data_IF_277422411526
#
_entry.id   IF_277422411526
#
_cell.length_a   1.000
_cell.length_b   1.000
_cell.length_c   1.000
_cell.angle_alpha   90.00
_cell.angle_beta   90.00
_cell.angle_gamma   90.00
#
_symmetry.space_group_name_H-M   'P 1'
#
loop_
_entity.id
_entity.type
_entity.pdbx_description
1 polymer ?
#
# COMPACT_ATOMS: atom_id res chain seq x y z
N UNK A 1 -17.90 11.94 -16.07
CA UNK A 1 -17.05 11.14 -15.19
C UNK A 1 -17.81 9.37 -15.31
N UNK A 2 -16.67 8.32 -15.63
CA UNK A 2 -16.53 7.74 -15.96
C UNK A 2 -17.53 6.56 -14.67
N UNK A 3 -18.40 5.59 -15.49
CA UNK A 3 -18.95 4.64 -14.53
C UNK A 3 -18.21 3.92 -13.32
N UNK A 4 -16.79 4.32 -13.44
CA UNK A 4 -15.54 3.24 -12.60
C UNK A 4 -15.37 3.83 -11.36
N UNK A 5 -15.46 5.29 -12.04
CA UNK A 5 -14.82 6.41 -10.94
C UNK A 5 -16.75 6.84 -10.07
N UNK A 6 -17.63 6.57 -10.72
CA UNK A 6 -18.68 6.85 -9.53
C UNK A 6 -19.11 5.65 -8.77
N UNK A 7 -18.14 4.67 -8.99
CA UNK A 7 -18.34 2.95 -8.49
C UNK A 7 -16.96 3.18 -7.26
N UNK A 8 -16.08 3.99 -7.22
CA UNK A 8 -14.52 4.23 -6.22
C UNK A 8 -15.33 5.16 -5.52
N UNK A 9 -16.41 6.30 -5.88
CA UNK A 9 -16.96 6.72 -4.51
C UNK A 9 -18.06 6.74 -4.23
N UNK A 10 -18.92 5.83 -4.53
CA UNK A 10 -20.14 5.15 -4.40
C UNK A 10 -20.68 4.49 -3.37
N UNK A 11 -21.57 4.27 -2.40
CA UNK A 11 -21.97 3.85 -1.17
C UNK A 11 -21.75 2.01 -1.53
N UNK A 12 -22.24 1.64 -2.67
CA UNK A 12 -21.72 0.18 -2.96
C UNK A 12 -20.07 -0.15 -2.10
N UNK A 13 -19.17 0.34 -3.18
CA UNK A 13 -17.68 -0.23 -2.80
C UNK A 13 -17.46 0.15 -1.24
N UNK A 14 -18.13 1.44 -0.58
CA UNK A 14 -18.02 1.65 0.68
C UNK A 14 -18.25 0.45 1.62
N UNK A 15 -19.63 -0.14 1.46
CA UNK A 15 -20.12 -0.58 2.21
C UNK A 15 -19.13 -2.26 1.92
N UNK A 16 -19.01 -2.47 0.79
CA UNK A 16 -17.63 -3.52 0.56
C UNK A 16 -16.73 -3.83 1.50
N UNK A 17 -16.13 -2.23 1.41
CA UNK A 17 -14.64 -2.03 1.95
C UNK A 17 -15.14 -2.25 3.47
N UNK A 18 -16.11 -1.79 3.92
CA UNK A 18 -16.08 -1.95 5.20
C UNK A 18 -16.27 -3.62 5.83
N UNK A 19 -17.55 -4.06 5.16
CA UNK A 19 -17.59 -5.00 5.50
C UNK A 19 -16.47 -6.45 5.33
N UNK A 20 -15.66 -6.71 3.70
CA UNK A 20 -14.81 -7.07 4.33
C UNK A 20 -13.35 -6.99 5.32
N UNK A 21 -13.05 -5.45 5.32
CA UNK A 21 -11.82 -5.25 6.46
C UNK A 21 -12.39 -5.72 7.73
N UNK A 22 -13.72 -4.82 8.51
CA UNK A 22 -14.00 -5.58 9.40
C UNK A 22 -14.30 -7.34 9.26
N UNK A 23 -14.75 -7.93 8.60
CA UNK A 23 -14.21 -9.53 8.71
C UNK A 23 -13.10 -10.04 8.57
N UNK A 24 -12.06 -9.39 7.59
CA UNK A 24 -10.35 -9.59 7.84
C UNK A 24 -10.06 -9.54 8.94
N UNK A 25 -10.12 -7.69 9.88
CA UNK A 25 -9.49 -7.25 11.08
C UNK A 25 -10.39 -8.93 12.10
N UNK A 26 -11.24 -8.86 12.33
CA UNK A 26 -12.05 -10.42 13.01
C UNK A 26 -11.35 -11.46 12.75
N UNK A 27 -11.32 -12.22 11.61
CA UNK A 27 -10.73 -13.40 11.67
C UNK A 27 -8.96 -13.43 11.77
N UNK A 28 -8.04 -12.39 11.28
CA UNK A 28 -6.89 -12.55 11.43
C UNK A 28 -6.60 -11.32 13.15
N UNK A 29 -7.44 -11.25 13.46
CA UNK A 29 -6.84 -10.93 15.10
C UNK A 29 -6.52 -12.01 16.07
N UNK A 30 -6.39 -13.46 16.41
CA UNK A 30 -5.53 -14.04 16.57
C UNK A 30 -4.00 -13.95 16.02
N UNK A 31 -3.97 -13.67 15.35
CA UNK A 31 -2.57 -13.61 14.25
C UNK A 31 -1.82 -12.21 14.47
N UNK A 32 -2.82 -11.26 14.36
CA UNK A 32 -2.43 -9.95 15.08
C UNK A 32 -1.92 -9.44 16.12
N UNK A 33 -2.80 -10.16 17.28
CA UNK A 33 -2.21 -9.88 18.23
C UNK A 33 -1.06 -10.47 18.97
N UNK A 34 -0.28 -11.74 18.24
CA UNK A 34 0.77 -12.48 19.04
C UNK A 34 2.26 -11.59 17.95
N UNK A 35 1.35 -11.37 16.54
CA UNK A 35 2.39 -10.62 15.76
C UNK A 35 3.14 -9.10 16.46
N UNK A 36 1.74 -8.05 17.34
CA UNK A 36 2.33 -6.86 17.80
C UNK A 36 3.31 -7.32 18.84
N UNK A 37 2.90 -8.39 19.81
CA UNK A 37 3.45 -8.93 20.87
C UNK A 37 4.85 -9.11 20.67
N UNK A 38 5.25 -9.96 19.54
CA UNK A 38 6.33 -10.73 18.92
C UNK A 38 7.37 -9.01 18.38
N UNK A 39 6.96 -7.75 17.80
CA UNK A 39 7.63 -6.52 17.31
C UNK A 39 7.81 -6.03 18.53
N UNK A 40 7.06 -6.04 19.42
CA UNK A 40 7.34 -5.26 20.84
C UNK A 40 8.62 -5.74 21.42
N UNK A 41 8.68 -7.38 21.67
CA UNK A 41 9.59 -7.61 22.15
C UNK A 41 11.11 -7.00 21.63
N UNK A 42 10.76 -7.59 19.85
CA UNK A 42 11.97 -7.37 18.97
C UNK A 42 12.43 -6.18 18.76
N UNK A 43 11.47 -5.33 18.71
CA UNK A 43 11.96 -3.54 18.58
C UNK A 43 11.67 -2.68 19.49
N UNK A 44 10.66 -2.74 20.46
CA UNK A 44 10.56 -2.12 21.33
C UNK A 44 9.19 -0.97 20.87
N UNK A 45 8.85 -0.34 21.54
CA UNK A 45 7.66 0.96 20.85
C UNK A 45 8.26 1.82 20.29
N UNK A 46 7.48 2.14 19.29
CA UNK A 46 5.80 1.76 19.23
C UNK A 46 5.91 0.85 17.97
N UNK A 47 5.35 0.04 18.18
CA UNK A 47 4.49 -0.97 17.61
C UNK A 47 4.09 -0.82 16.19
N UNK A 48 3.42 0.21 16.39
CA UNK A 48 2.62 0.49 14.81
C UNK A 48 3.93 1.87 14.39
N UNK A 49 4.05 1.94 13.05
CA UNK A 49 4.71 2.91 12.47
C UNK A 49 3.59 3.91 11.35
N UNK A 50 3.62 5.21 11.63
CA UNK A 50 2.67 5.78 11.01
C UNK A 50 3.58 6.87 9.59
N UNK A 51 3.19 6.93 8.50
CA UNK A 51 3.42 7.78 7.76
C UNK A 51 2.28 8.71 7.25
N UNK A 52 2.70 9.96 6.68
CA UNK A 52 1.92 11.14 6.41
C UNK A 52 1.77 10.17 4.32
N UNK A 53 0.35 10.26 4.07
CA UNK A 53 0.37 10.18 2.53
C UNK A 53 -1.10 10.94 2.25
N UNK A 54 -0.99 11.23 0.84
CA UNK A 54 -2.74 12.04 0.26
C UNK A 54 -3.24 10.47 -0.23
N UNK A 55 -4.79 11.39 0.27
CA UNK A 55 -5.70 10.64 -0.26
C UNK A 55 -6.66 10.79 -1.27
N UNK A 56 -7.70 10.28 -1.24
CA UNK A 56 -9.01 11.10 -1.85
C UNK A 56 -9.07 12.71 -1.62
N UNK A 57 -9.19 13.16 -2.90
CA UNK A 57 -9.33 14.93 -3.05
C UNK A 57 -8.02 15.70 -2.19
N UNK A 58 -6.92 14.96 -2.51
CA UNK A 58 -5.90 15.55 -1.93
C UNK A 58 -5.53 15.88 -0.21
N UNK A 59 -6.70 15.22 0.52
CA UNK A 59 -6.77 15.14 1.98
C UNK A 59 -4.92 14.29 2.61
N UNK A 60 -5.10 14.53 3.20
CA UNK A 60 -3.53 14.04 4.22
C UNK A 60 -4.37 13.25 4.59
N UNK A 61 -3.67 12.11 4.88
CA UNK A 61 -4.02 11.04 6.61
C UNK A 61 -2.93 9.88 7.29
N UNK A 62 -2.82 10.24 8.17
CA UNK A 62 -1.80 8.74 8.30
C UNK A 62 -1.78 7.19 8.27
N UNK A 63 -0.94 7.14 6.71
CA UNK A 63 -1.23 5.49 6.72
C UNK A 63 -0.50 4.58 7.90
N UNK A 64 -1.49 3.68 8.90
CA UNK A 64 -0.77 2.68 9.42
C UNK A 64 -0.19 1.42 9.08
N UNK A 65 1.08 1.30 9.42
CA UNK A 65 2.05 -0.04 9.43
C UNK A 65 2.50 -1.11 10.57
N UNK A 66 2.92 -1.74 10.57
CA UNK A 66 3.51 -2.64 11.90
C UNK A 66 4.84 -1.84 11.17
N UNK A 67 5.70 -1.86 12.78
CA UNK A 67 7.38 -1.30 12.17
C UNK A 67 8.20 -2.27 11.67
N UNK A 68 8.41 -2.36 10.47
CA UNK A 68 9.52 -3.35 10.17
C UNK A 68 11.34 -2.97 10.54
N UNK A 69 11.40 -1.61 10.79
CA UNK A 69 12.52 -0.83 10.62
C UNK A 69 13.18 -0.17 12.16
N UNK A 70 14.72 -0.34 12.33
CA UNK A 70 14.85 0.51 13.69
C UNK A 70 14.63 1.83 13.80
N UNK A 71 14.37 2.08 15.16
CA UNK A 71 13.97 3.55 15.70
C UNK A 71 14.92 4.73 14.98
N UNK A 72 16.55 4.28 14.90
CA UNK A 72 17.33 5.53 14.19
C UNK A 72 17.01 5.21 12.70
N UNK A 73 16.34 5.17 11.87
CA UNK A 73 16.44 4.43 10.52
C UNK A 73 15.26 5.85 10.13
N UNK A 74 15.16 6.62 10.40
CA UNK A 74 13.99 7.93 10.47
C UNK A 74 15.02 8.92 9.39
N UNK A 75 16.08 8.74 9.27
CA UNK A 75 17.01 9.46 8.44
C UNK A 75 16.80 8.64 6.99
N UNK A 76 16.84 9.12 5.71
CA UNK A 76 16.90 7.82 4.41
C UNK A 76 15.87 8.40 3.28
N UNK A 77 15.83 7.74 2.48
CA UNK A 77 14.56 7.96 1.34
C UNK A 77 13.50 7.32 1.75
N UNK A 78 12.22 7.75 0.78
CA UNK A 78 11.10 7.48 1.38
C UNK A 78 10.81 5.51 0.74
N UNK A 79 11.96 5.59 0.18
CA UNK A 79 11.62 4.34 -0.90
C UNK A 79 12.78 3.28 -0.30
N UNK A 80 12.47 2.27 -0.62
CA UNK A 80 13.46 0.95 0.22
C UNK A 80 13.71 0.03 -0.45
N UNK A 81 15.08 -0.66 -0.76
CA UNK A 81 15.36 -1.69 -1.12
C UNK A 81 15.50 -2.87 -0.54
N UNK A 82 15.10 -3.77 -0.95
CA UNK A 82 14.96 -5.40 -0.78
C UNK A 82 16.23 -5.24 0.94
N UNK A 83 17.58 -5.00 0.60
CA UNK A 83 18.81 -5.31 0.92
C UNK A 83 18.93 -3.89 2.32
N UNK A 84 17.67 -3.08 2.74
CA UNK A 84 17.92 -1.86 3.17
C UNK A 84 18.41 -2.54 4.72
N UNK A 85 19.61 -1.68 5.20
CA UNK A 85 20.27 -1.92 6.33
C UNK A 85 19.52 -1.60 7.68
N UNK A 86 18.01 -1.00 7.78
CA UNK A 86 17.27 -0.55 8.57
C UNK A 86 16.39 -1.12 8.67
N UNK A 87 15.86 -2.15 7.91
CA UNK A 87 15.42 -3.13 8.11
C UNK A 87 15.52 -4.38 9.21
N UNK A 88 14.54 -4.52 10.37
CA UNK A 88 14.79 -5.65 11.10
C UNK A 88 14.91 -6.83 10.33
N UNK A 89 15.38 -8.12 11.48
CA UNK A 89 15.22 -9.58 10.55
C UNK A 89 13.70 -9.93 10.64
N UNK A 90 12.55 -9.25 11.25
CA UNK A 90 11.84 -9.56 11.89
C UNK A 90 10.69 -8.66 10.98
N UNK A 91 11.36 -7.30 10.54
CA UNK A 91 10.96 -6.76 9.66
C UNK A 91 10.94 -6.96 8.03
N UNK A 92 11.82 -8.02 7.75
CA UNK A 92 12.09 -8.38 6.72
C UNK A 92 11.37 -9.98 6.03
N UNK A 93 10.84 -10.33 7.25
CA UNK A 93 9.87 -11.52 7.33
C UNK A 93 8.39 -11.10 7.08
N UNK A 94 8.06 -9.90 7.62
CA UNK A 94 6.87 -9.15 7.54
C UNK A 94 6.33 -8.76 6.06
N UNK A 95 7.91 -7.99 5.62
CA UNK A 95 7.66 -7.27 3.98
C UNK A 95 7.45 -8.56 3.35
N UNK A 96 7.92 -9.70 3.52
CA UNK A 96 7.80 -10.34 2.40
C UNK A 96 6.66 -11.26 2.35
N UNK A 97 5.59 -11.24 3.50
CA UNK A 97 4.60 -11.72 3.93
C UNK A 97 3.59 -10.94 3.75
N UNK A 98 4.04 -9.49 3.79
CA UNK A 98 3.26 -8.19 2.85
C UNK A 98 2.38 -8.15 4.28
N UNK A 99 2.38 -8.88 5.57
CA UNK A 99 1.91 -8.67 6.73
C UNK A 99 2.35 -7.22 7.73
N UNK A 100 2.90 -6.65 7.56
CA UNK A 100 3.19 -5.38 7.64
C UNK A 100 2.21 -4.41 7.18
N UNK A 101 1.33 -4.59 6.23
CA UNK A 101 0.27 -3.65 5.55
C UNK A 101 -0.87 -3.98 6.53
N UNK A 102 -1.32 -5.04 7.12
CA UNK A 102 -2.18 -5.37 7.82
C UNK A 102 -3.02 -4.64 8.87
N UNK A 103 -2.49 -3.41 9.43
CA UNK A 103 -2.96 -2.66 10.10
C UNK A 103 -3.48 -1.44 9.15
N UNK A 104 -3.35 -0.91 7.83
CA UNK A 104 -4.43 -0.74 7.17
C UNK A 104 -5.58 -0.93 6.81
N UNK A 105 -6.12 -2.18 7.17
CA UNK A 105 -7.58 -2.39 7.20
C UNK A 105 -8.33 -1.94 8.08
N UNK A 106 -7.74 -0.95 9.26
CA UNK A 106 -8.12 -0.13 9.94
C UNK A 106 -8.70 1.54 9.23
N UNK A 107 -7.01 2.05 8.51
CA UNK A 107 -7.35 3.56 7.56
C UNK A 107 -8.79 2.63 6.78
N UNK A 108 -8.73 1.81 6.61
CA UNK A 108 -10.10 1.41 5.18
C UNK A 108 -11.09 1.68 6.31
N UNK A 109 -11.02 1.05 7.22
CA UNK A 109 -12.55 1.18 8.15
C UNK A 109 -12.76 2.34 7.97
N UNK A 110 -11.93 3.46 8.77
CA UNK A 110 -12.18 4.67 8.87
C UNK A 110 -12.46 5.56 7.89
N UNK A 111 -12.22 4.86 6.52
CA UNK A 111 -12.80 5.63 5.17
C UNK A 111 -11.81 6.44 5.13
N UNK A 112 -10.78 6.35 5.25
CA UNK A 112 -9.15 6.91 4.47
C UNK A 112 -8.81 6.17 3.48
N UNK A 113 -9.06 5.04 3.42
CA UNK A 113 -8.32 4.14 2.19
C UNK A 113 -9.51 2.91 2.02
N UNK A 114 -9.57 2.34 0.57
CA UNK A 114 -9.96 1.29 0.17
C UNK A 114 -9.49 0.19 0.33
N UNK A 115 -10.46 -1.43 0.10
CA UNK A 115 -9.29 -2.37 0.14
C UNK A 115 -8.51 -2.19 -1.84
N UNK A 116 -9.45 -1.75 -2.64
CA UNK A 116 -8.88 -1.77 -3.90
C UNK A 116 -8.84 0.02 -4.74
N UNK A 117 -7.54 0.22 -5.22
CA UNK A 117 -7.53 1.91 -5.28
C UNK A 117 -6.20 1.91 -5.74
N UNK A 118 -5.78 3.53 -6.29
CA UNK A 118 -4.89 3.64 -6.19
C UNK A 118 -3.60 3.84 -5.17
N UNK A 119 -2.32 3.51 -5.19
CA UNK A 119 -1.76 3.02 -4.10
C UNK A 119 -1.28 4.92 -3.71
N UNK A 120 -1.48 5.09 -2.02
CA UNK A 120 -1.37 6.14 -1.49
C UNK A 120 0.64 6.70 -1.80
N UNK A 121 0.56 8.05 -2.30
CA UNK A 121 1.92 8.66 -1.85
C UNK A 121 2.55 9.23 -1.07
N UNK A 122 3.62 9.83 -0.94
CA UNK A 122 3.97 10.66 0.22
C UNK A 122 3.64 12.00 -0.49
N UNK A 123 3.32 13.19 0.10
CA UNK A 123 3.18 14.55 -0.31
C UNK A 123 4.20 14.71 -1.22
N UNK A 124 5.62 14.68 -1.03
CA UNK A 124 6.72 15.01 -1.95
C UNK A 124 6.58 14.55 -3.64
N UNK A 125 6.21 13.64 -3.48
CA UNK A 125 5.96 12.67 -4.90
C UNK A 125 4.43 13.15 -5.46
N UNK A 126 3.34 12.92 -4.87
CA UNK A 126 2.11 13.58 -5.42
C UNK A 126 2.22 15.06 -6.06
N UNK A 127 3.24 15.62 -4.89
CA UNK A 127 3.73 17.36 -5.94
C UNK A 127 3.88 17.63 -6.77
N UNK A 128 4.55 16.61 -7.72
CA UNK A 128 5.47 16.31 -8.64
C UNK A 128 4.10 15.56 -9.77
N UNK A 129 3.29 15.33 -9.41
CA UNK A 129 1.97 15.06 -10.24
C UNK A 129 1.57 16.12 -11.49
N UNK A 130 1.74 15.51 -12.65
CA UNK A 130 0.94 16.19 -13.63
C UNK A 130 -0.65 16.50 -12.94
N UNK A 131 -1.08 17.71 -13.86
CA UNK A 131 -2.33 17.29 -13.94
C UNK A 131 -3.53 16.36 -14.17
N UNK A 132 -3.05 15.06 -15.28
CA UNK A 132 -3.31 13.91 -15.54
C UNK A 132 -3.36 13.04 -14.17
N UNK A 133 -1.84 12.65 -14.06
CA UNK A 133 -1.82 11.80 -13.09
C UNK A 133 -2.65 12.34 -11.52
N UNK A 134 -2.79 13.67 -10.95
CA UNK A 134 -3.60 13.97 -9.90
C UNK A 134 -4.99 13.42 -10.31
N UNK A 135 -5.66 12.93 -11.29
CA UNK A 135 -7.23 11.90 -11.31
C UNK A 135 -7.22 10.74 -10.28
N UNK A 136 -5.79 10.32 -10.21
CA UNK A 136 -5.64 9.26 -9.59
C UNK A 136 -6.46 9.59 -7.91
N UNK A 137 -6.01 11.14 -7.55
CA UNK A 137 -6.91 11.41 -6.14
C UNK A 137 -8.25 11.59 -6.50
N UNK A 138 -8.95 11.13 -6.96
CA UNK A 138 -10.37 11.23 -7.42
C UNK A 138 -10.63 10.21 -6.59
N UNK A 139 -10.32 9.05 -6.35
CA UNK A 139 -10.41 7.57 -5.62
C UNK A 139 -10.01 7.63 -4.18
N UNK A 140 -10.61 6.94 -3.24
CA UNK A 140 -9.83 6.43 -1.99
C UNK A 140 -8.54 5.80 -2.55
N UNK A 141 -7.45 6.08 -1.73
CA UNK A 141 -6.13 5.05 -1.92
C UNK A 141 -6.46 3.68 -1.56
N UNK A 142 -6.08 3.05 -2.49
CA UNK A 142 -6.32 1.36 -2.17
C UNK A 142 -5.28 0.45 -1.08
N UNK A 143 -5.70 -0.35 -0.52
CA UNK A 143 -4.80 -1.75 0.25
C UNK A 143 -3.58 -2.26 -1.15
N UNK A 144 -4.61 -2.39 -1.97
CA UNK A 144 -4.01 -3.32 -3.24
C UNK A 144 -4.56 -2.33 -4.54
N UNK A 145 -3.79 -2.46 -5.77
CA UNK A 145 -4.10 -1.85 -7.03
C UNK A 145 -3.64 -3.34 -7.76
N UNK A 146 -4.18 -2.89 -9.37
CA UNK A 146 -2.77 -3.10 -10.43
C UNK A 146 -1.51 -3.45 -10.28
N UNK A 147 -1.01 -2.32 -10.19
CA UNK A 147 -0.02 -1.61 -10.17
C UNK A 147 1.06 -2.63 -9.13
N UNK A 148 0.25 -2.64 -7.81
CA UNK A 148 1.05 -3.59 -6.68
C UNK A 148 0.67 -5.32 -6.93
N UNK A 149 0.17 -5.39 -7.85
CA UNK A 149 0.12 -6.86 -8.26
C UNK A 149 1.27 -7.52 -9.38
N UNK A 150 0.82 -6.50 -10.31
CA UNK A 150 2.64 -6.29 -10.95
C UNK A 150 3.85 -6.29 -10.73
N UNK A 151 3.72 -5.09 -10.01
CA UNK A 151 5.23 -4.18 -9.19
C UNK A 151 5.57 -5.22 -7.78
N UNK A 152 5.16 -6.42 -7.87
CA UNK A 152 4.86 -7.10 -6.33
C UNK A 152 6.56 -6.77 -5.90
N UNK A 153 7.33 -7.31 -6.57
CA UNK A 153 8.85 -7.44 -6.10
C UNK A 153 9.99 -5.61 -6.34
N UNK A 154 8.84 -4.57 -6.53
CA UNK A 154 9.30 -3.22 -6.52
C UNK A 154 10.13 -2.96 -5.42
N UNK A 155 10.89 -3.43 -4.63
CA UNK A 155 11.70 -3.33 -3.35
C UNK A 155 13.28 -4.27 -4.37
N UNK A 156 12.97 -5.03 -4.95
CA UNK A 156 13.83 -6.08 -5.67
C UNK A 156 14.45 -5.17 -7.16
N UNK A 157 13.49 -3.99 -8.13
CA UNK A 157 13.60 -3.76 -8.73
C UNK A 157 14.67 -2.45 -8.38
N UNK A 158 13.76 -1.67 -7.36
CA UNK A 158 14.92 -0.83 -6.94
C UNK A 158 16.25 -0.85 -6.17
N UNK A 159 16.45 -2.59 -5.86
CA UNK A 159 17.36 -2.88 -5.06
C UNK A 159 18.41 -3.03 -6.25
N UNK A 160 18.14 -3.33 -7.73
CA UNK A 160 19.08 -3.27 -8.96
C UNK A 160 19.77 -2.27 -9.23
N UNK A 161 19.37 -0.95 -8.55
CA UNK A 161 19.55 0.51 -8.92
C UNK A 161 20.70 1.10 -7.98
N UNK A 162 21.82 1.35 -8.45
CA UNK A 162 22.37 2.04 -7.27
C UNK A 162 21.54 2.80 -6.49
N UNK A 163 21.86 3.95 -4.97
CA UNK A 163 21.23 4.19 -4.13
C UNK A 163 21.42 5.57 -4.51
N UNK A 164 22.61 6.36 -5.45
CA UNK A 164 21.98 7.72 -5.63
C UNK A 164 21.11 7.75 -6.59
N UNK A 165 20.67 6.75 -7.31
CA UNK A 165 20.06 7.15 -8.66
C UNK A 165 18.62 6.49 -8.61
N UNK A 166 18.13 5.66 -7.28
CA UNK A 166 17.42 4.98 -7.14
C UNK A 166 15.81 5.88 -6.96
N UNK A 167 15.81 6.78 -6.24
CA UNK A 167 14.60 7.97 -6.41
C UNK A 167 14.46 8.26 -7.97
N UNK A 168 15.31 8.92 -8.33
CA UNK A 168 15.24 9.25 -9.86
C UNK A 168 14.82 8.25 -10.49
N UNK A 169 15.18 7.01 -10.70
CA UNK A 169 14.63 5.61 -11.76
C UNK A 169 13.47 5.96 -10.92
N UNK A 170 12.80 5.76 -9.59
CA UNK A 170 11.81 5.87 -8.93
C UNK A 170 10.59 6.80 -9.79
N UNK A 171 10.84 7.52 -9.98
CA UNK A 171 9.89 8.72 -9.98
C UNK A 171 9.76 9.02 -11.73
N UNK A 172 10.84 8.45 -12.51
CA UNK A 172 10.88 8.69 -13.37
C UNK A 172 11.07 7.60 -14.71
N UNK A 173 10.66 6.62 -13.64
CA UNK A 173 10.21 5.26 -14.49
C UNK A 173 9.08 4.22 -13.89
N UNK A 174 9.30 4.04 -12.66
CA UNK A 174 8.17 2.92 -11.74
C UNK A 174 6.49 4.11 -11.44
N UNK A 175 6.99 4.87 -10.78
CA UNK A 175 5.50 5.90 -10.91
C UNK A 175 4.87 5.92 -11.75
N UNK A 176 5.46 6.48 -13.09
CA UNK A 176 4.44 7.07 -13.98
C UNK A 176 3.56 5.85 -14.26
N UNK A 177 4.58 4.38 -14.93
CA UNK A 177 3.49 3.18 -15.12
C UNK A 177 2.90 2.85 -13.70
N UNK A 178 3.01 2.91 -12.74
CA UNK A 178 1.97 2.33 -11.49
C UNK A 178 0.26 3.46 -11.70
N UNK A 179 0.91 5.09 -12.02
CA UNK A 179 -0.17 5.69 -12.45
C UNK A 179 -0.91 5.78 -13.80
N UNK A 180 -0.32 5.07 -14.32
CA UNK A 180 -1.41 5.14 -15.65
C UNK A 180 -1.98 3.99 -15.17
N UNK A 181 -1.31 2.56 -14.89
CA UNK A 181 -2.47 1.79 -14.74
C UNK A 181 -3.46 1.81 -13.87
N UNK A 182 -3.54 3.02 -12.89
CA UNK A 182 -4.31 3.18 -11.79
C UNK A 182 -5.70 3.92 -12.51
N UNK A 183 -5.06 5.17 -13.04
CA UNK A 183 -5.87 5.52 -14.08
C UNK A 183 -7.01 4.97 -14.81
N UNK A 184 -6.13 3.70 -15.24
CA UNK A 184 -7.24 3.02 -16.29
C UNK A 184 -8.29 2.06 -15.29
N UNK A 185 -7.50 1.66 -14.15
CA UNK A 185 -8.38 1.40 -13.18
C UNK A 185 -9.66 1.84 -13.17
N UNK A 186 -9.46 3.57 -12.49
CA UNK A 186 -10.30 4.12 -12.46
C UNK A 186 -11.63 4.55 -12.91
N UNK A 187 -11.57 3.80 -14.95
CA UNK A 187 -12.34 3.68 -15.60
C UNK A 187 -12.66 2.57 -15.51
N UNK A 188 -12.34 1.62 -15.28
CA UNK A 188 -12.96 0.09 -15.59
C UNK A 188 -13.14 -0.56 -13.96
N UNK A 189 -13.13 0.19 -12.69
CA UNK A 189 -12.94 -0.24 -11.76
C UNK A 189 -14.76 -0.41 -11.17
N UNK A 190 -14.97 -1.50 -10.52
CA UNK A 190 -16.38 -2.13 -10.33
C UNK A 190 -16.42 -3.56 -9.63
N UNK A 191 -17.34 -3.81 -8.73
CA UNK A 191 -17.61 -5.31 -8.07
C UNK A 191 -16.50 -6.00 -7.85
N UNK A 192 -17.07 -6.50 -9.39
CA UNK A 192 -16.32 -8.42 -9.80
C UNK A 192 -14.89 -7.87 -9.99
N UNK A 193 -14.37 -5.89 -10.60
CA UNK A 193 -12.54 -6.24 -10.84
C UNK A 193 -11.85 -5.99 -9.27
N UNK A 194 -12.60 -5.49 -8.41
CA UNK A 194 -12.16 -5.01 -7.09
C UNK A 194 -11.82 -7.11 -6.24
N UNK A 195 -12.96 -7.42 -6.75
CA UNK A 195 -12.62 -8.86 -6.08
C UNK A 195 -11.45 -9.48 -6.86
N UNK A 196 -11.85 -9.78 -8.10
CA UNK A 196 -11.07 -10.13 -8.80
C UNK A 196 -9.21 -9.84 -8.38
N UNK A 197 -9.18 -7.74 -8.15
CA UNK A 197 -7.57 -8.06 -7.50
C UNK A 197 -7.64 -8.03 -6.04
N UNK A 198 -8.23 -8.18 -5.27
CA UNK A 198 -8.63 -8.82 -4.07
C UNK A 198 -7.77 -10.37 -3.97
N UNK A 199 -8.60 -11.71 -4.66
CA UNK A 199 -8.13 -12.48 -4.85
C UNK A 199 -6.59 -12.73 -5.23
N UNK A 200 -6.51 -12.03 -6.44
CA UNK A 200 -5.40 -12.13 -7.09
C UNK A 200 -3.95 -11.42 -6.21
N UNK A 201 -4.43 -10.69 -5.39
CA UNK A 201 -3.39 -10.37 -4.31
C UNK A 201 -3.30 -10.99 -3.23
N UNK A 202 -4.21 -12.00 -2.78
CA UNK A 202 -4.24 -12.69 -1.57
C UNK A 202 -3.01 -14.24 -2.59
N UNK A 203 -3.61 -14.65 -3.45
CA UNK A 203 -3.01 -15.32 -4.16
C UNK A 203 -1.39 -15.38 -4.43
N UNK A 204 -1.14 -13.81 -5.15
CA UNK A 204 0.38 -13.71 -4.57
C UNK A 204 1.03 -13.40 -4.16
N UNK A 205 0.33 -12.89 -2.81
CA UNK A 205 1.17 -12.89 -1.20
C UNK A 205 0.99 -14.23 -0.41
N UNK A 206 0.01 -15.48 -0.79
CA UNK A 206 0.27 -16.87 -0.05
C UNK A 206 0.97 -17.81 -1.34
N UNK A 207 1.02 -17.68 -2.02
CA UNK A 207 1.89 -18.54 -3.24
C UNK A 207 3.05 -17.56 -4.01
N UNK A 208 4.02 -17.24 -3.82
CA UNK A 208 5.02 -16.21 -4.20
C UNK A 208 5.47 -17.33 -5.14
N UNK A 209 5.58 -17.01 -6.98
CA UNK A 209 6.32 -17.43 -7.66
C UNK A 209 7.56 -17.43 -7.28
N UNK A 210 8.10 -18.91 -7.34
CA UNK A 210 9.69 -19.33 -7.54
C UNK A 210 10.63 -18.61 -8.40
N UNK A 211 10.89 -17.70 -7.65
CA UNK A 211 12.46 -16.95 -8.28
C UNK A 211 13.77 -18.13 -9.00
#
# INVERSE_FOLDING_TARGET
>A
MSRGREYCRGPVKRALDVAISLSALLVLSPLLFPLAALLLLASGQPVIFTQERIGMDGRRFRLLKFRTMRRDAAQGLPITGSRDPRVTSVGRLLRAAKLDELPQLVNVLVGEMSLVGPRPEVPCYVARYTAEQKRVLEARPGLTDPASVLFRDEEALLASVPESRREKFYLETVLPRKLAMNLEYLDRAGVLYDLYLVLTTVKVVLWPARS
#
